data_IF_795239237979
#
_entry.id   IF_795239237979
#
_cell.length_a   1.000
_cell.length_b   1.000
_cell.length_c   1.000
_cell.angle_alpha   90.00
_cell.angle_beta   90.00
_cell.angle_gamma   90.00
#
_symmetry.space_group_name_H-M   'P 1'
#
loop_
_entity.id
_entity.type
_entity.pdbx_description
1 polymer ?
#
# COMPACT_ATOMS: atom_id res chain seq x y z
N UNK A 1 7.04 -34.55 -1.24
CA UNK A 1 7.42 -33.59 -0.36
C UNK A 1 8.03 -32.11 -0.94
N UNK A 2 6.81 -31.16 -1.52
CA UNK A 2 7.75 -30.44 -2.23
C UNK A 2 6.48 -28.96 -1.78
N UNK A 3 7.28 -27.85 -1.20
CA UNK A 3 6.81 -27.12 -0.15
C UNK A 3 6.09 -26.16 -1.44
N UNK A 4 4.70 -25.58 -1.85
CA UNK A 4 3.88 -24.86 -2.47
C UNK A 4 4.34 -23.42 -1.75
N UNK A 5 5.38 -23.10 -1.58
CA UNK A 5 5.65 -21.64 -0.97
C UNK A 5 5.24 -20.68 -2.46
N UNK A 6 4.23 -20.81 -2.60
CA UNK A 6 3.21 -19.37 -3.28
C UNK A 6 2.02 -19.28 -2.96
N UNK A 7 1.47 -17.90 -3.33
CA UNK A 7 0.47 -16.95 -2.66
C UNK A 7 0.36 -16.62 -1.98
N UNK A 8 1.25 -15.99 -1.05
CA UNK A 8 0.84 -14.85 0.12
C UNK A 8 1.19 -13.21 -0.60
N UNK A 9 1.73 -13.49 -1.43
CA UNK A 9 2.04 -12.41 -1.88
C UNK A 9 1.39 -10.96 -2.53
N UNK A 10 0.10 -11.30 -2.84
CA UNK A 10 -0.96 -11.01 -3.97
C UNK A 10 -1.91 -9.47 -2.60
N UNK A 11 -1.86 -9.86 -1.30
CA UNK A 11 -2.20 -9.05 -0.56
C UNK A 11 -1.74 -7.56 -0.11
N UNK A 12 -0.01 -7.83 0.30
CA UNK A 12 0.83 -7.09 0.51
C UNK A 12 1.51 -5.75 -0.17
N UNK A 13 1.06 -4.63 0.70
CA UNK A 13 1.32 -3.02 -0.39
C UNK A 13 2.64 -3.44 -0.26
N UNK A 14 3.12 -2.80 -1.24
CA UNK A 14 5.03 -2.63 -1.93
C UNK A 14 5.17 -0.98 -1.29
N UNK A 15 6.39 -0.89 -0.95
CA UNK A 15 6.74 0.46 -0.17
C UNK A 15 7.80 0.73 -1.22
N UNK A 16 8.07 1.70 -1.40
CA UNK A 16 9.21 2.93 -1.99
C UNK A 16 9.42 3.76 -1.02
N UNK A 17 10.82 3.48 0.09
CA UNK A 17 10.76 4.40 0.84
C UNK A 17 12.03 5.18 0.11
N UNK A 18 12.78 5.22 -1.16
CA UNK A 18 13.96 5.49 -1.57
C UNK A 18 13.50 6.57 -2.65
N UNK A 19 11.99 6.91 -3.33
CA UNK A 19 11.42 7.36 -3.68
C UNK A 19 11.08 8.63 -3.14
N UNK A 20 11.12 9.96 -3.78
CA UNK A 20 10.67 11.41 -3.32
C UNK A 20 9.54 12.15 -3.79
N UNK A 21 7.86 11.96 -3.48
CA UNK A 21 7.88 11.20 -2.21
C UNK A 21 7.60 9.89 -2.13
N UNK A 22 7.67 9.53 -1.00
CA UNK A 22 7.90 7.76 -0.70
C UNK A 22 6.46 7.56 -1.19
N UNK A 23 5.91 6.22 -1.65
CA UNK A 23 5.19 5.88 -2.07
C UNK A 23 4.52 4.24 -2.07
N UNK A 24 3.45 3.94 -2.16
CA UNK A 24 3.18 3.04 -1.61
C UNK A 24 2.15 2.49 -2.54
N UNK A 25 2.04 0.85 -3.14
CA UNK A 25 1.68 0.35 -4.35
C UNK A 25 0.92 -1.00 -4.11
N UNK A 26 0.01 -1.30 -4.87
CA UNK A 26 -1.13 -2.41 -5.08
C UNK A 26 -1.54 -2.84 -6.39
N UNK A 27 -1.43 -3.87 -6.81
CA UNK A 27 -2.62 -4.15 -7.92
C UNK A 27 -4.09 -3.70 -7.81
N UNK A 28 -4.23 -3.97 -6.66
CA UNK A 28 -5.93 -3.54 -6.55
C UNK A 28 -5.79 -2.40 -6.24
N UNK A 29 -7.24 -1.55 -6.64
CA UNK A 29 -7.62 -0.42 -6.30
C UNK A 29 -7.83 -0.36 -4.60
N UNK A 30 -9.01 -1.45 -4.36
CA UNK A 30 -9.06 -1.58 -3.27
C UNK A 30 -8.51 -1.92 -2.00
N UNK A 31 -7.39 -2.02 -1.94
CA UNK A 31 -6.68 -2.21 -0.82
C UNK A 31 -5.64 -0.94 -0.50
N UNK A 32 -5.52 -0.32 -1.49
CA UNK A 32 -4.58 0.61 -1.70
C UNK A 32 -5.88 2.55 -0.81
N UNK A 33 -7.48 1.53 -1.32
CA UNK A 33 -8.24 2.85 -1.23
C UNK A 33 -8.31 2.56 -0.01
N UNK A 34 -7.95 1.06 0.91
CA UNK A 34 -8.51 0.67 2.33
C UNK A 34 -7.51 1.51 3.03
N UNK A 35 -6.06 1.13 2.33
CA UNK A 35 -4.92 1.87 3.18
C UNK A 35 -4.85 3.75 2.93
N UNK A 36 -5.48 4.29 2.03
CA UNK A 36 -6.08 5.59 2.09
C UNK A 36 -6.70 5.89 3.29
N UNK A 37 -8.16 4.65 3.33
CA UNK A 37 -8.45 5.74 4.51
C UNK A 37 -7.85 5.38 6.35
N UNK A 38 -7.34 4.02 6.14
CA UNK A 38 -6.51 3.77 7.37
C UNK A 38 -5.83 4.92 7.71
N UNK A 39 -4.40 5.23 6.72
CA UNK A 39 -3.68 6.63 6.85
C UNK A 39 -4.40 7.11 7.58
N UNK A 40 -5.70 7.60 7.01
CA UNK A 40 -6.28 9.38 7.82
C UNK A 40 -6.68 8.85 9.00
N UNK A 41 -7.11 7.84 9.28
CA UNK A 41 -7.84 7.48 10.81
C UNK A 41 -6.58 7.32 11.57
N UNK A 42 -5.44 6.89 11.15
CA UNK A 42 -3.90 7.23 12.01
C UNK A 42 -3.17 8.50 11.77
N UNK A 43 -3.81 9.66 11.45
CA UNK A 43 -3.01 11.48 11.46
C UNK A 43 -2.36 11.09 10.21
N UNK A 44 -1.98 10.68 9.30
CA UNK A 44 -1.47 10.90 8.04
C UNK A 44 -2.58 11.44 7.14
N UNK A 45 -2.43 13.02 7.18
CA UNK A 45 -3.35 13.38 6.86
C UNK A 45 -2.78 14.03 5.14
N UNK A 46 -1.42 14.06 5.28
CA UNK A 46 -0.72 14.79 4.22
C UNK A 46 -0.17 13.66 3.25
N UNK A 47 -1.19 13.32 2.20
CA UNK A 47 -1.24 11.79 1.25
C UNK A 47 -2.06 12.21 -0.14
N UNK A 48 -1.94 11.38 -1.14
CA UNK A 48 -2.33 11.82 -2.79
C UNK A 48 -3.59 10.77 -1.97
N UNK A 49 -4.35 10.81 -2.95
CA UNK A 49 -5.70 9.67 -3.15
C UNK A 49 -5.13 8.39 -4.34
N UNK A 50 -5.36 7.49 -4.10
CA UNK A 50 -5.03 6.53 -4.92
C UNK A 50 -5.21 6.84 -6.28
N UNK A 51 -4.32 6.71 -7.25
CA UNK A 51 -4.25 7.24 -8.25
C UNK A 51 -3.56 5.71 -9.24
N UNK A 52 -4.41 5.39 -11.07
CA UNK A 52 -3.27 4.55 -11.20
C UNK A 52 -2.19 4.43 -11.51
N UNK A 53 -1.54 3.91 -11.31
CA UNK A 53 -0.14 3.64 -11.74
C UNK A 53 0.68 3.87 -13.01
N UNK A 54 0.84 4.34 -14.03
CA UNK A 54 1.00 4.32 -15.53
C UNK A 54 2.47 3.83 -15.69
N UNK A 55 3.19 3.14 -14.73
CA UNK A 55 4.75 2.49 -14.82
C UNK A 55 4.82 1.40 -14.51
N UNK A 56 4.22 1.31 -13.37
CA UNK A 56 4.10 -0.38 -12.91
C UNK A 56 2.80 -0.79 -12.82
N UNK A 57 1.83 -0.50 -13.18
CA UNK A 57 0.58 -1.16 -12.95
C UNK A 57 -0.32 -0.92 -12.18
N UNK A 58 -1.49 -1.23 -11.65
CA UNK A 58 -2.04 -1.15 -10.96
C UNK A 58 -2.29 0.57 -10.09
N UNK A 59 -2.46 0.40 -8.73
CA UNK A 59 -2.61 1.73 -7.94
C UNK A 59 -1.67 2.51 -6.69
N UNK A 60 -1.41 3.31 -6.93
CA UNK A 60 -0.25 4.15 -6.27
C UNK A 60 -0.38 5.15 -5.21
N UNK A 61 -0.29 5.49 -4.38
CA UNK A 61 -0.27 6.54 -3.25
C UNK A 61 1.01 6.69 -2.80
N UNK A 62 0.93 8.40 -2.77
CA UNK A 62 2.29 9.09 -2.37
C UNK A 62 2.04 9.60 -0.85
N UNK A 63 3.25 9.84 -0.19
CA UNK A 63 2.96 9.88 1.36
C UNK A 63 3.67 11.23 1.34
N UNK A 64 3.74 12.20 1.88
CA UNK A 64 4.43 13.87 1.90
C UNK A 64 4.99 14.42 3.32
N UNK A 65 4.12 13.59 4.22
CA UNK A 65 4.54 13.86 5.15
C UNK A 65 5.44 12.63 6.17
N UNK A 66 6.21 12.76 7.20
CA UNK A 66 6.84 12.10 8.14
C UNK A 66 5.84 10.83 8.56
N UNK A 67 6.51 9.32 8.39
CA UNK A 67 5.58 8.71 9.06
C UNK A 67 6.42 7.44 9.69
N UNK A 68 5.83 6.66 10.89
CA UNK A 68 7.03 5.68 11.15
C UNK A 68 6.61 4.54 10.51
N UNK A 69 7.82 3.81 9.42
CA UNK A 69 7.78 2.93 8.16
C UNK A 69 7.54 1.98 8.75
N UNK A 70 7.83 1.18 10.10
CA UNK A 70 7.24 -0.28 10.69
C UNK A 70 5.68 -0.44 10.79
N UNK A 71 5.44 0.85 11.34
CA UNK A 71 3.82 0.89 11.30
C UNK A 71 3.22 0.49 10.17
N UNK A 72 3.70 1.03 9.06
CA UNK A 72 2.74 1.11 7.76
C UNK A 72 2.91 0.01 7.16
N UNK A 73 4.29 -0.83 7.17
CA UNK A 73 4.98 -2.19 6.76
C UNK A 73 3.74 -3.48 7.51
N UNK A 74 3.95 -3.10 8.84
CA UNK A 74 2.39 -3.77 9.81
C UNK A 74 1.14 -3.96 8.94
N UNK A 75 0.66 -2.64 8.52
CA UNK A 75 -0.70 -2.49 8.23
C UNK A 75 -1.15 -3.95 7.29
N UNK A 76 -2.58 -4.70 7.81
CA UNK A 76 -2.93 -5.53 6.32
C UNK A 76 -4.40 -5.16 6.13
N UNK A 77 -4.50 -5.40 4.81
CA UNK A 77 -6.11 -5.20 4.22
C UNK A 77 -7.32 -6.18 5.40
N UNK A 78 -8.62 -5.45 5.40
CA UNK A 78 -9.46 -6.18 6.24
C UNK A 78 -10.43 -7.44 5.36
N UNK A 79 -10.08 -6.99 4.09
CA UNK A 79 -10.83 -7.85 2.93
C UNK A 79 -10.11 -8.39 2.21
N UNK A 80 -10.18 -9.62 2.20
CA UNK A 80 -9.63 -10.65 0.72
C UNK A 80 -10.17 -10.45 -0.04
N UNK A 81 -9.97 -9.62 -1.24
CA UNK A 81 -10.56 -9.22 -2.44
C UNK A 81 -10.82 -11.11 -3.35
N UNK A 82 -11.91 -11.42 -3.47
CA UNK A 82 -12.37 -12.45 -4.01
C UNK A 82 -11.75 -12.90 -5.26
#
# INVERSE_FOLDING_TARGET
MTDWGECLTGQQLEFDWAHEPPFVRHRSQGVVEQFFIWLGENGVARRSIPIPDRVGGGWILFIYQPVEKSLLEAWRPTIEEE
#
